data_IF_697416345424
#
_entry.id   IF_697416345424
#
_cell.length_a   1.000
_cell.length_b   1.000
_cell.length_c   1.000
_cell.angle_alpha   90.00
_cell.angle_beta   90.00
_cell.angle_gamma   90.00
#
_symmetry.space_group_name_H-M   'P 1'
#
loop_
_entity.id
_entity.type
_entity.pdbx_description
1 polymer ?
#
# COMPACT_ATOMS: atom_id res chain seq x y z
N UNK A 1 -9.59 16.21 -5.22
CA UNK A 1 -10.29 15.35 -4.39
C UNK A 1 -11.09 14.08 -5.07
N UNK A 2 -11.78 14.96 -6.51
CA UNK A 2 -11.95 13.67 -7.10
C UNK A 2 -11.52 12.31 -7.56
N UNK A 3 -9.87 12.23 -7.59
CA UNK A 3 -9.35 11.39 -7.68
C UNK A 3 -8.95 10.79 -6.45
N UNK A 4 -9.36 10.89 -4.94
CA UNK A 4 -9.29 10.25 -3.84
C UNK A 4 -10.81 9.44 -3.87
N UNK A 5 -11.61 9.97 -4.42
CA UNK A 5 -13.13 9.51 -4.30
C UNK A 5 -12.93 8.17 -6.18
N UNK A 6 -12.78 9.17 -6.85
CA UNK A 6 -12.76 7.76 -7.99
C UNK A 6 -11.87 6.50 -7.80
N UNK A 7 -10.73 6.27 -6.90
CA UNK A 7 -9.71 5.83 -6.18
C UNK A 7 -10.53 4.47 -5.59
N UNK A 8 -11.17 5.21 -4.22
CA UNK A 8 -12.34 4.78 -3.29
C UNK A 8 -13.40 3.92 -4.04
N UNK A 9 -14.38 4.55 -5.36
CA UNK A 9 -15.42 4.33 -5.76
C UNK A 9 -14.97 2.88 -6.00
N UNK A 10 -13.35 2.82 -7.37
CA UNK A 10 -13.04 1.48 -7.66
C UNK A 10 -12.66 0.49 -6.86
N UNK A 11 -12.36 0.75 -5.55
CA UNK A 11 -12.25 -0.28 -4.60
C UNK A 11 -13.67 -0.95 -4.20
N UNK A 12 -14.55 -0.37 -3.82
CA UNK A 12 -15.84 -0.79 -3.42
C UNK A 12 -16.63 -1.43 -4.03
N UNK A 13 -16.74 -1.60 -5.75
CA UNK A 13 -17.27 -2.34 -6.61
C UNK A 13 -16.39 -3.87 -6.92
N UNK A 14 -15.03 -4.32 -7.17
CA UNK A 14 -14.48 -4.90 -7.23
C UNK A 14 -13.06 -4.97 -6.38
N UNK A 15 -12.60 -5.45 -5.11
CA UNK A 15 -11.35 -5.16 -5.36
C UNK A 15 -10.17 -6.05 -5.71
N UNK A 16 -11.09 -6.86 -6.46
CA UNK A 16 -9.90 -7.84 -7.19
C UNK A 16 -9.50 -7.09 -8.24
N UNK A 17 -8.76 -6.62 -8.94
CA UNK A 17 -8.40 -6.23 -10.38
C UNK A 17 -8.76 -4.73 -9.99
N UNK A 18 -8.71 -4.23 -9.02
CA UNK A 18 -8.79 -2.86 -9.03
C UNK A 18 -7.92 -2.01 -9.67
N UNK A 19 -8.41 -0.87 -10.35
CA UNK A 19 -7.54 0.25 -10.53
C UNK A 19 -7.11 0.58 -9.91
N UNK A 20 -7.59 0.96 -8.50
CA UNK A 20 -6.76 1.87 -7.21
C UNK A 20 -5.77 1.03 -6.72
N UNK A 21 -5.76 -0.20 -6.98
CA UNK A 21 -4.34 -0.57 -6.90
C UNK A 21 -3.36 -0.77 -7.58
N UNK A 22 -3.49 -0.73 -8.98
CA UNK A 22 -2.73 0.05 -9.73
C UNK A 22 -2.27 1.48 -9.83
N UNK A 23 -3.32 2.21 -9.38
CA UNK A 23 -3.21 3.74 -9.36
C UNK A 23 -2.24 4.02 -7.75
N UNK A 24 -2.29 3.04 -7.09
CA UNK A 24 -1.74 2.95 -5.43
C UNK A 24 -0.53 3.30 -5.75
N UNK A 25 -0.16 1.77 -6.88
CA UNK A 25 1.44 1.19 -7.27
C UNK A 25 1.84 2.58 -7.74
N UNK A 26 1.06 3.41 -8.87
CA UNK A 26 2.28 4.07 -9.28
C UNK A 26 2.64 5.60 -8.82
N UNK A 27 1.04 5.98 -8.06
CA UNK A 27 1.73 6.86 -6.72
C UNK A 27 2.90 6.99 -6.36
N UNK A 28 2.89 5.56 -5.29
CA UNK A 28 3.78 5.24 -4.78
C UNK A 28 5.04 5.18 -4.97
N UNK A 29 5.49 4.66 -6.55
CA UNK A 29 6.65 4.67 -7.46
C UNK A 29 6.80 6.49 -7.46
N UNK A 30 5.92 7.29 -8.44
CA UNK A 30 6.19 8.33 -8.62
C UNK A 30 6.71 9.12 -7.27
N UNK A 31 5.94 9.13 -6.44
CA UNK A 31 6.38 9.79 -5.15
C UNK A 31 7.08 9.84 -4.48
N UNK A 32 7.87 8.26 -4.55
CA UNK A 32 9.14 8.17 -3.77
C UNK A 32 10.31 8.31 -4.95
N UNK A 33 10.48 8.50 -6.34
CA UNK A 33 10.95 8.95 -6.45
C UNK A 33 11.58 10.60 -6.42
N UNK A 34 10.51 11.11 -6.57
CA UNK A 34 10.65 12.55 -5.97
C UNK A 34 10.53 12.77 -4.75
N UNK A 35 10.46 12.26 -3.67
CA UNK A 35 11.11 12.04 -2.80
C UNK A 35 12.15 11.70 -2.83
N UNK A 36 13.05 10.79 -3.16
CA UNK A 36 14.28 10.36 -3.15
C UNK A 36 15.50 11.50 -4.04
N UNK A 37 14.76 12.21 -4.77
CA UNK A 37 15.52 13.34 -5.58
C UNK A 37 15.37 14.74 -4.44
N UNK A 38 14.08 14.97 -3.63
CA UNK A 38 14.02 16.23 -3.07
C UNK A 38 14.39 16.19 -1.85
N UNK A 39 14.53 15.32 -1.45
CA UNK A 39 14.83 14.73 0.35
C UNK A 39 16.02 13.54 0.57
N UNK A 40 17.02 14.36 0.26
CA UNK A 40 18.50 13.74 0.48
C UNK A 40 18.89 12.95 2.12
N UNK A 41 17.89 13.78 3.24
CA UNK A 41 18.23 13.25 4.35
C UNK A 41 17.50 11.98 4.73
N UNK A 42 16.29 11.95 4.18
CA UNK A 42 15.19 10.92 4.24
C UNK A 42 15.43 9.58 3.28
N UNK A 43 16.59 9.64 2.51
CA UNK A 43 16.35 8.43 1.50
C UNK A 43 15.54 7.50 1.86
N UNK A 44 15.97 6.69 3.63
CA UNK A 44 15.38 5.71 3.54
C UNK A 44 14.00 5.61 3.67
N UNK A 45 13.31 6.48 4.04
CA UNK A 45 12.06 6.50 3.97
C UNK A 45 11.44 6.18 2.65
N UNK A 46 11.91 6.53 1.66
CA UNK A 46 11.26 6.79 0.34
C UNK A 46 12.04 5.37 -0.38
N UNK A 47 12.92 5.11 0.01
CA UNK A 47 13.34 3.64 -0.40
C UNK A 47 12.16 2.30 0.04
N UNK A 48 12.04 2.20 1.62
CA UNK A 48 11.08 1.58 2.40
C UNK A 48 9.49 1.67 1.33
N UNK A 49 9.37 2.83 1.36
CA UNK A 49 8.17 2.79 0.45
C UNK A 49 8.29 2.44 -0.79
N UNK A 50 9.11 2.56 -1.00
CA UNK A 50 9.36 1.67 -2.97
C UNK A 50 9.34 0.27 -2.59
N UNK A 51 9.66 -0.29 -1.84
CA UNK A 51 9.83 -1.91 -1.48
C UNK A 51 8.06 -2.20 -0.73
N UNK A 52 7.51 -1.81 -0.63
CA UNK A 52 6.26 -1.62 -0.39
C UNK A 52 5.32 -1.50 -1.75
N UNK A 53 5.75 -0.47 -2.69
CA UNK A 53 5.10 -0.57 -3.38
C UNK A 53 5.26 -1.53 -4.35
N UNK A 54 6.47 -2.44 -4.81
CA UNK A 54 6.32 -3.70 -5.31
C UNK A 54 5.73 -4.77 -4.93
N UNK A 55 5.20 -5.10 -3.64
CA UNK A 55 5.04 -5.51 -2.83
C UNK A 55 3.02 -5.71 -3.31
N UNK A 56 2.88 -4.63 -4.07
CA UNK A 56 1.04 -4.05 -3.62
C UNK A 56 0.50 -5.00 -5.33
N UNK A 57 1.50 -5.21 -6.61
CA UNK A 57 0.99 -6.10 -6.84
C UNK A 57 1.30 -7.65 -6.94
N UNK A 58 1.98 -7.86 -6.15
CA UNK A 58 2.34 -9.19 -5.41
C UNK A 58 0.85 -9.62 -4.66
N UNK A 59 0.61 -8.68 -3.84
CA UNK A 59 -0.54 -9.05 -3.06
C UNK A 59 -1.69 -9.32 -4.00
N UNK A 60 -1.77 -7.91 -5.31
CA UNK A 60 -3.01 -8.34 -5.43
C UNK A 60 -3.40 -9.13 -6.56
N UNK A 61 -1.76 -10.19 -6.71
CA UNK A 61 -1.78 -11.27 -7.73
C UNK A 61 -2.74 -12.88 -6.65
N UNK A 62 -1.93 -12.22 -5.37
CA UNK A 62 -2.43 -13.85 -4.48
C UNK A 62 -3.62 -13.22 -3.87
N UNK A 63 -4.37 -11.78 -3.67
CA UNK A 63 -5.93 -11.57 -3.40
C UNK A 63 -6.76 -12.65 -4.42
N UNK A 64 -6.18 -12.27 -5.70
CA UNK A 64 -6.69 -13.04 -6.81
C UNK A 64 -6.63 -14.19 -6.48
N UNK A 65 -5.95 -15.16 -6.97
CA UNK A 65 -6.17 -16.60 -6.45
C UNK A 65 -6.66 -16.93 -5.10
N UNK A 66 -6.53 -16.32 -4.45
CA UNK A 66 -7.43 -16.50 -3.14
C UNK A 66 -8.96 -16.42 -2.57
N UNK A 67 -9.29 -15.60 -4.06
CA UNK A 67 -11.24 -15.60 -4.00
C UNK A 67 -11.54 -15.39 -5.72
N UNK A 68 -10.52 -16.51 -6.65
CA UNK A 68 -11.11 -17.35 -7.98
C UNK A 68 -11.74 -18.37 -6.94
N UNK A 69 -12.85 -18.99 -7.32
CA UNK A 69 -13.45 -20.07 -7.43
C UNK A 69 -14.58 -20.36 -8.12
N UNK A 70 -15.30 -21.56 -8.22
CA UNK A 70 -16.29 -22.03 -9.19
C UNK A 70 -15.28 -22.88 -9.97
N UNK A 71 -16.12 -23.77 -10.85
CA UNK A 71 -15.82 -24.81 -11.69
C UNK A 71 -15.74 -24.08 -13.39
N UNK A 72 -14.65 -25.31 -14.39
CA UNK A 72 -14.58 -24.06 -15.78
C UNK A 72 -15.11 -23.43 -16.44
N UNK A 73 -16.67 -23.57 -15.90
CA UNK A 73 -17.82 -23.06 -16.88
C UNK A 73 -18.47 -21.57 -16.61
N UNK A 74 -18.25 -21.20 -14.88
CA UNK A 74 -18.85 -20.39 -14.19
C UNK A 74 -18.10 -19.91 -13.37
N UNK A 75 -17.10 -18.81 -13.45
CA UNK A 75 -16.28 -17.88 -12.44
C UNK A 75 -17.10 -17.07 -11.32
N UNK A 76 -17.15 -17.93 -9.97
CA UNK A 76 -17.92 -17.21 -8.98
C UNK A 76 -16.48 -16.72 -8.01
N UNK A 77 -16.58 -15.41 -7.84
CA UNK A 77 -15.80 -14.75 -7.35
C UNK A 77 -15.74 -15.02 -5.48
N UNK A 78 -15.26 -15.84 -4.93
CA UNK A 78 -15.33 -15.87 -3.46
C UNK A 78 -15.07 -14.98 -2.30
N UNK A 79 -15.79 -14.31 -1.29
CA UNK A 79 -15.88 -13.24 -0.43
C UNK A 79 -13.92 -13.40 -0.37
N UNK A 80 -13.35 -11.77 0.01
CA UNK A 80 -12.33 -11.77 -0.06
C UNK A 80 -11.57 -12.34 1.89
N UNK A 81 -10.60 -12.75 2.05
CA UNK A 81 -10.64 -13.60 2.77
C UNK A 81 -9.94 -11.71 3.96
N UNK A 82 -10.59 -11.26 4.89
CA UNK A 82 -10.80 -10.60 5.98
C UNK A 82 -8.97 -9.69 5.95
N UNK A 83 -8.16 -10.97 6.30
CA UNK A 83 -6.37 -10.65 6.13
C UNK A 83 -6.01 -9.79 4.96
N UNK A 84 -6.96 -10.46 3.98
CA UNK A 84 -6.38 -9.54 2.63
C UNK A 84 -6.61 -7.89 2.67
N UNK A 85 -7.64 -7.83 3.09
CA UNK A 85 -8.43 -5.84 3.47
C UNK A 85 -7.33 -5.73 4.49
N UNK A 86 -6.73 -6.57 5.46
CA UNK A 86 -5.91 -5.61 6.19
C UNK A 86 -4.44 -5.34 5.66
N UNK A 87 -4.21 -6.33 5.46
CA UNK A 87 -2.77 -6.29 4.14
C UNK A 87 -2.73 -4.93 4.01
N UNK A 88 -4.12 -5.03 2.56
CA UNK A 88 -4.59 -4.12 1.66
C UNK A 88 -4.39 -2.38 2.07
N UNK A 89 -5.35 -2.07 3.57
CA UNK A 89 -5.19 -1.42 3.88
C UNK A 89 -3.65 -0.47 4.82
N UNK A 90 -3.18 -1.17 5.23
CA UNK A 90 -1.88 -1.23 5.65
C UNK A 90 -1.01 -0.48 4.68
N UNK A 91 -0.95 -1.34 3.21
CA UNK A 91 -0.08 -1.12 1.70
C UNK A 91 -0.47 0.30 1.99
N UNK A 92 -1.75 0.81 1.66
CA UNK A 92 -2.27 2.25 1.71
C UNK A 92 -2.03 3.00 2.73
N UNK A 93 -1.59 2.87 3.81
CA UNK A 93 -1.17 3.31 5.04
C UNK A 93 0.54 3.71 5.18
N UNK A 94 1.43 2.61 4.78
CA UNK A 94 2.92 3.04 4.43
C UNK A 94 2.98 3.91 3.11
N UNK A 95 2.02 3.82 2.04
CA UNK A 95 2.67 4.23 1.08
C UNK A 95 2.24 5.82 0.82
N UNK A 96 1.23 6.34 1.85
CA UNK A 96 0.78 7.69 2.22
C UNK A 96 1.83 8.04 3.64
N UNK A 97 2.37 7.54 4.40
CA UNK A 97 3.22 7.99 5.43
C UNK A 97 4.24 8.71 5.44
N UNK A 98 5.25 8.50 4.16
CA UNK A 98 6.40 9.88 4.42
C UNK A 98 5.51 11.07 4.04
N UNK A 99 4.88 11.36 3.36
CA UNK A 99 3.97 12.31 3.01
C UNK A 99 3.44 12.81 4.39
N UNK A 100 2.63 12.45 5.29
CA UNK A 100 2.57 12.32 6.56
C UNK A 100 3.36 12.83 7.63
N UNK A 101 4.46 12.36 7.52
CA UNK A 101 5.56 12.90 8.46
C UNK A 101 6.03 14.24 7.82
N UNK A 102 5.81 14.35 6.37
CA UNK A 102 6.76 15.78 6.09
C UNK A 102 5.60 16.77 6.14
N UNK A 103 4.06 17.00 6.53
CA UNK A 103 3.35 17.56 6.91
C UNK A 103 3.61 17.53 8.66
N UNK A 104 3.62 16.24 9.48
CA UNK A 104 3.89 16.81 10.62
C UNK A 104 5.27 17.68 11.00
N UNK A 105 6.47 17.37 9.97
CA UNK A 105 8.30 18.09 10.28
C UNK A 105 7.56 19.14 10.03
N UNK A 106 6.94 19.79 9.38
CA UNK A 106 7.39 21.09 8.51
C UNK A 106 6.27 21.94 9.72
N UNK A 107 5.56 21.31 10.69
CA UNK A 107 4.53 21.71 11.84
C UNK A 107 5.77 21.76 13.31
N UNK A 108 6.08 20.70 13.11
CA UNK A 108 7.17 20.28 14.82
C UNK A 108 8.47 19.08 14.51
N UNK A 109 9.41 19.77 14.66
CA UNK A 109 10.78 18.93 14.95
C UNK A 109 10.29 17.60 15.64
N UNK A 110 10.07 16.64 15.41
CA UNK A 110 9.88 15.39 16.16
C UNK A 110 11.52 14.10 16.03
N UNK A 111 12.25 14.40 17.16
CA UNK A 111 13.40 12.88 17.34
C UNK A 111 12.28 11.76 17.28
N UNK A 112 12.99 10.66 16.69
CA UNK A 112 12.98 9.28 16.20
C UNK A 112 11.68 8.93 15.53
N UNK A 113 11.76 10.16 14.35
CA UNK A 113 10.58 9.79 13.36
C UNK A 113 11.13 8.55 12.34
N UNK A 114 11.92 8.11 12.33
CA UNK A 114 12.88 7.10 11.93
C UNK A 114 12.05 5.97 11.68
N UNK A 115 12.62 5.16 13.28
CA UNK A 115 12.02 4.18 14.00
C UNK A 115 10.79 4.01 14.14
N UNK A 116 9.78 4.92 14.05
CA UNK A 116 8.05 4.43 14.05
C UNK A 116 7.66 4.44 12.33
N UNK A 117 8.84 4.52 11.63
CA UNK A 117 8.41 4.12 10.11
C UNK A 117 9.29 2.52 10.12
N UNK A 118 10.26 2.65 10.18
CA UNK A 118 10.90 1.17 10.53
C UNK A 118 9.87 -0.13 11.06
N UNK A 119 9.48 0.53 12.31
CA UNK A 119 8.42 -0.14 12.71
C UNK A 119 7.55 -0.56 11.87
N UNK A 120 6.83 0.61 11.55
CA UNK A 120 4.98 0.15 10.80
C UNK A 120 6.25 -0.58 9.30
N UNK A 121 6.90 -0.64 8.87
CA UNK A 121 7.06 -1.60 7.62
C UNK A 121 7.26 -2.99 8.16
N UNK A 122 8.16 -3.04 9.05
CA UNK A 122 8.36 -4.09 9.82
C UNK A 122 7.61 -4.59 10.31
N UNK A 123 6.68 -4.18 11.22
CA UNK A 123 5.03 -4.91 11.76
C UNK A 123 4.34 -5.32 10.24
N UNK A 124 4.46 -4.75 9.19
CA UNK A 124 3.17 -4.95 7.92
C UNK A 124 4.07 -6.25 7.24
N UNK A 125 5.19 -5.97 7.30
CA UNK A 125 6.17 -7.55 6.59
C UNK A 125 5.82 -8.37 7.16
N UNK A 126 5.42 -8.22 8.70
CA UNK A 126 5.36 -9.43 9.63
C UNK A 126 4.13 -10.08 9.46
N UNK A 127 3.28 -9.07 9.64
CA UNK A 127 2.03 -9.43 9.52
C UNK A 127 1.96 -10.03 7.87
N UNK A 128 2.57 -9.38 6.71
CA UNK A 128 2.16 -10.19 5.75
C UNK A 128 2.36 -11.26 5.51
N UNK A 129 3.44 -11.67 5.61
CA UNK A 129 4.41 -13.27 5.93
C UNK A 129 3.80 -14.12 6.94
N UNK A 130 3.24 -13.60 8.14
CA UNK A 130 1.90 -14.08 8.75
C UNK A 130 1.22 -14.71 8.82
N UNK A 131 0.35 -14.34 7.18
CA UNK A 131 -0.58 -14.49 7.52
C UNK A 131 -0.89 -14.93 5.78
N UNK A 132 0.06 -14.94 5.14
CA UNK A 132 -0.15 -16.02 4.03
C UNK A 132 0.27 -17.37 4.37
#
# INVERSE_FOLDING_TARGET
>A
MVAIGLMLYGFIVQPLLSYGTVVLFLYGIIASFIGLIRHRQDVWMYVLRLLVCFTIPVTNLLMYFATIGGDERDFDFQPMPPVYHLVFILEIIIVFLPEIFLLIERKRSIKGKQWIYAGAIVGISVLFWCTI
#
